data_IF_364234671681
#
_entry.id   IF_364234671681
#
_cell.length_a   1.000
_cell.length_b   1.000
_cell.length_c   1.000
_cell.angle_alpha   90.00
_cell.angle_beta   90.00
_cell.angle_gamma   90.00
#
_symmetry.space_group_name_H-M   'P 1'
#
loop_
_entity.id
_entity.type
_entity.pdbx_description
1 polymer ?
#
# COMPACT_ATOMS: atom_id res chain seq x y z
N UNK A 1 25.30 -3.77 -21.09
CA UNK A 1 25.40 -4.54 -22.58
C UNK A 1 25.43 -5.60 -22.05
N UNK A 2 24.83 -6.79 -22.59
CA UNK A 2 24.91 -8.03 -22.88
C UNK A 2 24.13 -8.84 -21.48
N UNK A 3 22.71 -9.68 -21.96
CA UNK A 3 22.01 -10.53 -21.68
C UNK A 3 22.68 -11.89 -21.21
N UNK A 4 21.96 -12.83 -20.28
CA UNK A 4 22.03 -14.00 -21.32
C UNK A 4 21.12 -14.68 -20.95
N UNK A 5 20.60 -15.55 -21.79
CA UNK A 5 19.69 -16.24 -22.76
C UNK A 5 18.91 -17.29 -22.03
N UNK A 6 17.92 -17.57 -22.74
CA UNK A 6 16.54 -18.45 -22.80
C UNK A 6 17.06 -19.84 -21.79
N UNK A 7 16.51 -20.28 -21.06
CA UNK A 7 16.27 -21.55 -20.89
C UNK A 7 14.61 -22.35 -21.00
N UNK A 8 13.93 -22.63 -22.38
CA UNK A 8 12.94 -23.56 -22.21
C UNK A 8 11.26 -23.56 -21.40
N UNK A 9 10.73 -23.42 -23.18
CA UNK A 9 9.26 -24.06 -22.93
C UNK A 9 8.65 -24.62 -21.76
N UNK A 10 7.80 -24.67 -20.72
CA UNK A 10 6.88 -25.84 -20.65
C UNK A 10 5.42 -25.35 -19.84
N UNK A 11 4.39 -26.27 -21.19
CA UNK A 11 3.42 -25.88 -20.23
C UNK A 11 2.31 -24.73 -20.07
N UNK A 12 1.08 -25.10 -20.78
CA UNK A 12 0.24 -24.31 -21.70
C UNK A 12 -0.71 -23.62 -20.81
N UNK A 13 -0.79 -22.73 -19.79
CA UNK A 13 -1.28 -21.55 -19.05
C UNK A 13 -1.75 -20.14 -19.86
N UNK A 14 -2.84 -20.51 -20.61
CA UNK A 14 -3.13 -19.33 -21.09
C UNK A 14 -2.80 -17.83 -20.04
N UNK A 15 -2.14 -17.07 -20.60
CA UNK A 15 -1.84 -16.29 -19.12
C UNK A 15 -2.95 -15.49 -19.62
N UNK A 16 -3.89 -14.69 -18.67
CA UNK A 16 -4.58 -13.38 -19.35
C UNK A 16 -3.90 -12.43 -19.91
N UNK A 17 -3.84 -11.83 -20.69
CA UNK A 17 -2.87 -11.07 -21.27
C UNK A 17 -2.31 -9.93 -20.34
N UNK A 18 -1.06 -9.76 -19.97
CA UNK A 18 -1.14 -9.51 -18.86
C UNK A 18 -0.50 -7.59 -19.12
N UNK A 19 -0.99 -7.06 -20.73
CA UNK A 19 0.05 -6.04 -21.03
C UNK A 19 -1.13 -4.80 -20.50
N UNK A 20 -2.31 -5.22 -20.44
CA UNK A 20 -3.05 -3.60 -19.76
C UNK A 20 -3.25 -3.87 -18.03
N UNK A 21 -2.35 -3.72 -17.15
CA UNK A 21 -2.14 -3.02 -15.75
C UNK A 21 -2.53 -1.89 -15.94
N UNK A 22 -2.48 -1.60 -17.17
CA UNK A 22 -2.79 0.51 -16.82
C UNK A 22 -4.63 0.84 -16.21
N UNK A 23 -3.95 0.70 -15.27
CA UNK A 23 -5.06 1.42 -14.63
C UNK A 23 -5.61 2.37 -15.43
N UNK A 24 -6.39 2.63 -16.63
CA UNK A 24 -7.24 3.65 -16.97
C UNK A 24 -8.06 4.56 -15.61
N UNK A 25 -7.94 5.55 -15.51
CA UNK A 25 -8.02 6.49 -14.57
C UNK A 25 -9.38 6.55 -14.25
N UNK A 26 -10.49 5.99 -15.36
CA UNK A 26 -11.36 5.84 -15.69
C UNK A 26 -11.89 4.03 -15.19
N UNK A 27 -12.75 3.94 -14.38
CA UNK A 27 -12.99 2.31 -14.24
C UNK A 27 -13.98 1.74 -15.34
N UNK A 28 -14.12 2.60 -16.60
CA UNK A 28 -15.13 2.45 -17.75
C UNK A 28 -13.91 1.75 -18.61
N UNK A 29 -14.27 1.40 -19.50
CA UNK A 29 -13.43 1.10 -20.84
C UNK A 29 -14.45 1.75 -21.61
N UNK A 30 -13.43 3.18 -21.95
CA UNK A 30 -14.03 3.98 -23.03
C UNK A 30 -14.28 3.89 -24.65
N UNK A 31 -12.77 3.18 -24.62
CA UNK A 31 -12.52 2.55 -26.00
C UNK A 31 -12.89 1.71 -26.57
N UNK A 32 -13.80 1.01 -27.50
CA UNK A 32 -14.81 0.09 -28.27
C UNK A 32 -13.68 -0.68 -28.75
N UNK A 33 -12.14 -0.49 -29.01
CA UNK A 33 -11.01 -1.46 -29.15
C UNK A 33 -10.76 -2.29 -28.09
N UNK A 34 -10.99 -1.84 -26.97
CA UNK A 34 -10.38 -2.45 -25.71
C UNK A 34 -11.85 -3.55 -25.35
N UNK A 35 -12.65 -3.24 -25.35
CA UNK A 35 -14.20 -3.70 -25.62
C UNK A 35 -14.41 -5.22 -26.53
N UNK A 36 -13.59 -4.73 -27.91
CA UNK A 36 -13.44 -5.96 -28.61
C UNK A 36 -12.51 -6.61 -28.55
N UNK A 37 -11.02 -6.64 -27.71
CA UNK A 37 -9.93 -7.28 -27.51
C UNK A 37 -10.72 -8.31 -26.40
N UNK A 38 -11.08 -8.18 -25.61
CA UNK A 38 -11.86 -8.90 -24.69
C UNK A 38 -12.41 -9.95 -25.53
N UNK A 39 -13.40 -10.06 -26.43
CA UNK A 39 -13.95 -10.91 -26.96
C UNK A 39 -15.14 -11.47 -26.48
N UNK A 40 -15.82 -10.82 -25.50
CA UNK A 40 -16.92 -11.35 -24.81
C UNK A 40 -17.84 -10.66 -24.86
N UNK A 41 -19.19 -11.62 -24.00
CA UNK A 41 -20.50 -10.85 -24.74
C UNK A 41 -20.45 -9.36 -23.59
N UNK A 42 -21.16 -8.37 -24.12
CA UNK A 42 -21.20 -6.72 -23.40
C UNK A 42 -21.50 -6.79 -21.77
N UNK A 43 -22.32 -7.91 -21.59
CA UNK A 43 -22.96 -7.75 -20.51
C UNK A 43 -22.06 -8.40 -19.17
N UNK A 44 -21.17 -9.25 -19.64
CA UNK A 44 -20.10 -9.81 -18.70
C UNK A 44 -18.61 -8.59 -18.45
N UNK A 45 -18.52 -7.85 -19.91
CA UNK A 45 -17.61 -6.19 -20.02
C UNK A 45 -18.11 -5.82 -18.62
N UNK A 46 -19.55 -5.08 -18.65
CA UNK A 46 -19.78 -4.49 -17.58
C UNK A 46 -20.04 -5.12 -16.24
N UNK A 47 -20.17 -6.13 -16.21
CA UNK A 47 -19.48 -6.85 -14.74
C UNK A 47 -18.21 -6.78 -14.19
N UNK A 48 -17.28 -6.52 -15.04
CA UNK A 48 -15.93 -6.42 -15.29
C UNK A 48 -15.68 -5.18 -14.82
N UNK A 49 -16.07 -4.35 -15.43
CA UNK A 49 -16.09 -2.86 -14.93
C UNK A 49 -16.72 -2.79 -13.32
N UNK A 50 -17.76 -2.91 -13.12
CA UNK A 50 -18.11 -2.68 -12.07
C UNK A 50 -17.36 -3.04 -10.99
N UNK A 51 -17.08 -4.85 -11.29
CA UNK A 51 -15.79 -4.98 -10.22
C UNK A 51 -14.65 -4.42 -10.12
N UNK A 52 -14.08 -3.46 -11.14
CA UNK A 52 -12.95 -2.44 -11.36
C UNK A 52 -13.48 -1.07 -10.68
N UNK A 53 -14.42 -0.96 -10.62
CA UNK A 53 -15.03 0.55 -9.98
C UNK A 53 -14.81 0.02 -8.33
N UNK A 54 -15.40 -1.03 -7.76
CA UNK A 54 -15.42 -1.14 -6.62
C UNK A 54 -13.52 -1.91 -6.05
N UNK A 55 -13.02 -2.45 -6.77
CA UNK A 55 -11.39 -1.86 -6.91
C UNK A 55 -11.14 -0.40 -6.90
N UNK A 56 -11.54 0.28 -7.39
CA UNK A 56 -11.05 1.61 -7.84
C UNK A 56 -11.30 2.59 -5.81
N UNK A 57 -12.37 2.32 -5.79
CA UNK A 57 -12.92 2.62 -4.35
C UNK A 57 -12.12 1.98 -2.94
N UNK A 58 -11.84 0.83 -2.73
CA UNK A 58 -10.75 0.40 -1.94
C UNK A 58 -9.14 0.36 -2.42
N UNK A 59 -8.74 0.77 -3.40
CA UNK A 59 -7.80 1.86 -3.75
C UNK A 59 -7.37 3.26 -2.96
N UNK A 60 -8.50 3.59 -3.30
CA UNK A 60 -7.85 5.09 -2.75
C UNK A 60 -8.24 5.15 -0.94
N UNK A 61 -8.62 4.34 -0.70
CA UNK A 61 -8.82 3.77 0.65
C UNK A 61 -7.96 3.03 1.53
N UNK A 62 -7.68 2.59 0.46
CA UNK A 62 -5.50 1.25 1.01
C UNK A 62 -4.65 2.50 0.54
N UNK A 63 -4.75 3.58 0.07
CA UNK A 63 -3.64 4.42 -0.29
C UNK A 63 -3.61 5.76 0.60
N UNK A 64 -5.19 5.65 1.32
CA UNK A 64 -5.03 6.82 2.42
C UNK A 64 -4.50 6.21 3.94
N UNK A 65 -5.24 4.91 4.14
CA UNK A 65 -4.15 4.06 5.16
C UNK A 65 -2.53 4.16 5.14
N UNK A 66 -2.72 3.97 4.05
CA UNK A 66 -0.73 3.60 3.59
C UNK A 66 -0.38 4.88 3.57
N UNK A 67 -0.97 6.09 3.69
CA UNK A 67 -0.58 7.59 4.00
C UNK A 67 -0.37 7.87 5.12
N UNK A 68 -1.81 7.51 6.25
CA UNK A 68 -1.30 7.34 7.51
C UNK A 68 -0.54 6.88 8.05
N UNK A 69 -0.61 5.29 7.75
CA UNK A 69 0.66 4.70 8.29
C UNK A 69 2.13 5.16 7.91
N UNK A 70 2.60 5.70 6.66
CA UNK A 70 3.77 6.26 6.37
C UNK A 70 4.01 7.51 7.61
N UNK A 71 3.13 8.23 7.60
CA UNK A 71 3.03 9.77 8.71
C UNK A 71 3.46 9.08 10.02
N UNK A 72 2.96 8.20 10.81
CA UNK A 72 2.57 7.56 12.13
C UNK A 72 3.95 6.69 11.98
N UNK A 73 4.74 6.27 11.25
CA UNK A 73 5.91 5.34 11.40
C UNK A 73 7.16 6.60 11.47
N UNK A 74 7.03 7.92 10.50
CA UNK A 74 8.05 8.70 10.62
C UNK A 74 7.94 9.64 12.08
N UNK A 75 6.65 9.53 12.38
CA UNK A 75 6.72 10.59 13.85
C UNK A 75 7.16 9.77 14.84
N UNK A 76 6.74 7.96 15.06
CA UNK A 76 6.93 7.39 16.23
C UNK A 76 8.72 7.17 16.26
N UNK A 77 8.81 7.08 14.61
CA UNK A 77 10.39 6.87 14.06
C UNK A 77 11.48 7.88 14.69
N UNK A 78 11.25 8.97 14.63
CA UNK A 78 11.40 10.39 15.18
C UNK A 78 12.06 10.61 16.41
N UNK A 79 10.21 10.43 17.40
CA UNK A 79 10.04 9.94 18.82
C UNK A 79 10.89 9.51 19.52
N UNK A 80 11.28 8.12 18.64
CA UNK A 80 11.72 6.93 19.18
C UNK A 80 13.73 7.36 19.04
N UNK A 81 14.05 8.40 18.11
CA UNK A 81 14.86 8.16 17.87
C UNK A 81 15.66 9.13 18.80
N UNK A 82 14.94 10.33 18.77
CA UNK A 82 15.48 11.60 20.11
C UNK A 82 15.32 11.12 21.01
N UNK A 83 14.32 10.03 21.86
CA UNK A 83 14.62 9.42 23.00
C UNK A 83 15.94 8.55 23.71
N UNK A 84 16.37 8.03 22.56
CA UNK A 84 17.17 7.14 22.03
C UNK A 84 18.59 7.61 22.39
N UNK A 85 18.86 8.80 21.66
CA UNK A 85 20.03 9.58 21.98
C UNK A 85 19.61 10.32 23.41
N UNK A 86 18.84 10.94 23.84
CA UNK A 86 18.35 11.67 25.09
C UNK A 86 18.78 10.18 26.11
N UNK A 87 18.51 9.02 26.08
CA UNK A 87 19.13 7.98 26.92
C UNK A 87 19.81 8.04 26.89
N UNK A 88 21.10 7.79 25.79
CA UNK A 88 22.37 7.78 25.70
C UNK A 88 23.47 8.67 26.00
N UNK A 89 23.18 9.92 25.78
CA UNK A 89 23.61 11.09 26.89
C UNK A 89 23.32 10.88 28.40
N UNK A 90 22.48 10.56 28.86
CA UNK A 90 21.94 10.43 29.96
C UNK A 90 22.99 9.21 30.70
N UNK A 91 22.97 8.03 29.97
CA UNK A 91 23.53 6.96 30.29
C UNK A 91 25.68 7.68 30.10
N UNK A 92 25.89 8.35 29.57
CA UNK A 92 27.21 8.83 29.17
C UNK A 92 27.55 9.45 29.92
N UNK A 93 26.28 10.50 30.90
CA UNK A 93 26.44 11.56 31.74
C UNK A 93 26.94 11.09 32.78
N UNK A 94 25.73 9.98 33.31
CA UNK A 94 25.89 8.98 34.37
C UNK A 94 27.34 8.35 34.87
N UNK A 95 28.11 8.22 33.82
CA UNK A 95 29.94 7.27 33.67
C UNK A 95 30.43 8.19 34.05
N UNK A 96 30.84 9.61 33.66
CA UNK A 96 31.30 10.62 33.89
C UNK A 96 30.88 11.24 35.21
N UNK A 97 30.03 10.57 35.90
CA UNK A 97 30.06 11.60 37.21
C UNK A 97 30.59 11.85 38.22
N UNK A 98 32.43 11.51 37.97
CA UNK A 98 33.06 12.03 38.77
C UNK A 98 33.06 13.75 38.72
N UNK A 99 32.56 14.29 39.98
CA UNK A 99 32.66 15.31 39.98
C UNK A 99 34.29 16.26 39.68
N UNK A 100 35.18 15.79 39.91
CA UNK A 100 36.53 16.33 40.28
C UNK A 100 37.51 16.52 38.58
N UNK A 101 36.61 15.75 37.50
CA UNK A 101 37.02 16.07 36.21
C UNK A 101 36.05 16.58 35.30
N UNK A 102 35.36 16.83 35.55
CA UNK A 102 34.18 16.99 34.54
C UNK A 102 34.41 18.67 33.71
N UNK A 103 34.83 18.59 32.66
CA UNK A 103 34.82 19.80 31.86
C UNK A 103 33.12 20.50 31.85
N UNK A 104 32.58 19.54 31.78
CA UNK A 104 30.50 19.63 31.52
C UNK A 104 30.17 20.62 32.81
N UNK A 105 30.75 19.87 34.09
CA UNK A 105 30.29 20.49 35.32
C UNK A 105 31.20 22.08 35.63
N UNK A 106 31.87 22.32 35.34
CA UNK A 106 32.69 23.84 34.91
C UNK A 106 32.36 24.83 34.01
N UNK A 107 31.69 24.17 32.99
CA UNK A 107 30.93 24.89 31.96
C UNK A 107 29.41 25.16 32.47
N UNK A 108 28.79 24.09 32.84
CA UNK A 108 27.56 24.63 33.55
C UNK A 108 27.36 25.67 34.59
N UNK A 109 28.43 25.39 35.25
CA UNK A 109 28.56 26.18 36.39
C UNK A 109 28.30 28.02 36.03
N UNK A 110 29.05 28.22 34.77
CA UNK A 110 29.28 29.55 34.37
C UNK A 110 27.79 30.07 33.98
N UNK A 111 27.74 31.76 34.52
CA UNK A 111 25.97 32.08 34.99
C UNK A 111 25.85 32.08 33.36
N UNK A 112 25.87 32.29 32.11
CA UNK A 112 25.67 32.46 31.38
C UNK A 112 25.07 31.68 30.32
N UNK A 113 26.11 30.49 30.65
CA UNK A 113 25.66 28.93 29.98
C UNK A 113 24.20 28.46 30.77
N UNK A 114 24.71 28.32 31.98
CA UNK A 114 22.88 28.42 33.06
C UNK A 114 21.74 29.26 32.38
N UNK A 115 22.09 30.16 32.07
CA UNK A 115 20.72 30.63 31.57
C UNK A 115 20.28 30.58 30.25
N UNK A 116 21.13 30.22 29.38
CA UNK A 116 20.84 29.72 28.60
C UNK A 116 20.45 28.09 28.36
N UNK A 117 21.15 26.97 28.98
CA UNK A 117 20.92 25.93 29.17
C UNK A 117 19.43 25.57 29.95
N UNK A 118 19.32 26.14 30.95
CA UNK A 118 18.13 26.05 31.95
C UNK A 118 16.49 25.80 31.34
N UNK A 119 16.23 26.60 30.06
CA UNK A 119 15.11 27.16 29.53
C UNK A 119 15.06 25.70 28.10
N UNK A 120 16.33 25.52 27.76
CA UNK A 120 16.58 24.57 26.81
C UNK A 120 16.30 23.53 27.28
N UNK A 121 16.60 22.72 28.72
CA UNK A 121 16.61 21.92 29.58
C UNK A 121 15.01 21.91 30.15
N UNK A 122 14.30 23.01 29.88
CA UNK A 122 12.87 22.84 31.02
C UNK A 122 12.35 22.87 29.40
N UNK A 123 12.19 22.91 28.31
CA UNK A 123 11.93 22.74 26.83
C UNK A 123 11.76 20.92 26.72
N UNK A 124 13.33 20.72 26.89
CA UNK A 124 13.71 19.55 26.69
C UNK A 124 12.49 18.36 27.29
N UNK A 125 12.73 18.17 28.50
CA UNK A 125 11.40 17.99 30.11
C UNK A 125 10.36 17.73 29.33
N UNK A 126 10.06 19.08 28.99
CA UNK A 126 8.38 18.90 28.58
C UNK A 126 8.12 17.88 27.43
N UNK A 127 9.06 18.58 26.24
CA UNK A 127 8.95 17.97 25.23
C UNK A 127 8.61 16.13 25.35
N UNK A 128 9.89 15.99 26.20
CA UNK A 128 9.99 14.51 26.41
C UNK A 128 8.73 14.06 27.36
N UNK A 129 8.55 14.97 28.30
CA UNK A 129 7.04 14.53 28.88
C UNK A 129 5.29 13.96 27.96
N UNK A 130 5.45 15.62 27.25
CA UNK A 130 4.72 15.35 25.88
C UNK A 130 5.02 14.08 25.02
N UNK A 131 5.68 14.08 24.59
CA UNK A 131 6.22 12.44 23.63
C UNK A 131 5.94 11.24 24.24
N UNK A 132 6.63 11.03 25.43
CA UNK A 132 5.78 9.84 26.41
C UNK A 132 4.49 9.87 26.69
N UNK A 133 3.56 10.77 26.55
CA UNK A 133 1.84 10.38 26.46
C UNK A 133 1.29 10.75 25.24
N UNK A 134 2.15 10.96 24.08
CA UNK A 134 1.47 10.53 22.84
C UNK A 134 2.12 9.19 22.13
N UNK A 135 3.21 8.84 22.76
CA UNK A 135 3.62 7.38 22.14
C UNK A 135 2.91 6.67 21.88
N UNK A 136 1.92 6.57 23.01
CA UNK A 136 0.87 5.05 23.23
C UNK A 136 -0.59 5.21 22.03
N UNK A 137 -0.41 6.89 21.68
CA UNK A 137 -1.77 6.75 21.15
C UNK A 137 -0.97 6.89 19.28
N UNK A 138 0.26 7.45 19.61
CA UNK A 138 0.68 7.14 18.14
C UNK A 138 0.92 5.59 17.69
N UNK A 139 1.42 4.88 18.57
CA UNK A 139 1.33 2.98 18.10
C UNK A 139 0.30 2.73 17.84
N UNK A 140 -1.30 2.90 18.69
CA UNK A 140 -1.95 2.98 18.46
C UNK A 140 -2.73 3.16 16.66
N UNK A 141 -2.64 3.97 16.73
CA UNK A 141 -2.98 5.09 15.03
C UNK A 141 -2.35 3.41 14.28
N UNK A 142 -1.08 3.71 14.38
CA UNK A 142 -0.39 2.48 13.62
C UNK A 142 -0.45 1.78 13.40
N UNK A 143 -0.97 0.75 14.41
CA UNK A 143 -1.53 -0.70 14.29
C UNK A 143 -3.07 -0.63 13.80
N UNK A 144 -3.89 0.55 13.89
CA UNK A 144 -5.20 0.92 13.58
C UNK A 144 -5.13 1.19 11.88
N UNK A 145 -3.94 1.66 11.52
CA UNK A 145 -3.50 1.43 10.06
C UNK A 145 -3.12 0.69 9.79
N UNK A 146 -2.36 -0.01 9.67
CA UNK A 146 -1.87 -1.50 9.44
C UNK A 146 -2.98 -2.64 9.15
N UNK A 147 -4.12 -2.49 10.15
CA UNK A 147 -5.41 -3.03 9.87
C UNK A 147 -6.06 -3.02 8.87
N UNK A 148 -6.08 -1.36 8.96
CA UNK A 148 -6.74 -0.73 7.59
C UNK A 148 -6.31 -1.80 6.30
N UNK A 149 -5.06 -1.16 5.94
CA UNK A 149 -4.42 -1.60 5.14
C UNK A 149 -4.61 -3.02 3.94
N UNK A 150 -4.25 -4.05 5.52
CA UNK A 150 -4.47 -5.45 5.26
C UNK A 150 -6.22 -5.63 5.16
N UNK A 151 -7.06 -5.25 5.80
CA UNK A 151 -8.45 -5.37 5.45
C UNK A 151 -8.87 -4.57 4.53
N UNK A 152 -8.30 -3.47 3.47
CA UNK A 152 -8.57 -3.14 2.34
C UNK A 152 -7.96 -3.48 1.17
N UNK A 153 -6.66 -4.21 1.49
CA UNK A 153 -5.88 -5.48 0.27
C UNK A 153 -6.55 -6.50 0.01
N UNK A 154 -7.44 -7.08 1.31
CA UNK A 154 -8.27 -8.06 1.27
C UNK A 154 -9.61 -8.31 0.50
N UNK A 155 -10.25 -6.52 0.66
CA UNK A 155 -10.97 -6.36 -0.23
C UNK A 155 -10.75 -6.09 -1.42
N UNK A 156 -9.81 -5.26 -2.17
CA UNK A 156 -9.09 -5.47 -3.21
C UNK A 156 -8.97 -6.62 -4.26
N UNK A 157 -8.48 -7.47 -3.69
CA UNK A 157 -8.22 -8.91 -3.66
C UNK A 157 -9.53 -9.72 -4.43
N UNK A 158 -10.86 -9.35 -3.04
CA UNK A 158 -11.44 -9.93 -3.55
C UNK A 158 -12.51 -9.13 -5.11
N UNK A 159 -12.16 -8.12 -4.91
CA UNK A 159 -12.63 -7.28 -6.69
C UNK A 159 -12.19 -7.78 -7.46
N UNK A 160 -11.06 -8.51 -7.22
CA UNK A 160 -10.09 -9.06 -8.77
C UNK A 160 -10.18 -10.21 -9.04
N UNK A 161 -10.76 -11.34 -8.43
CA UNK A 161 -11.47 -12.23 -8.08
C UNK A 161 -12.48 -12.05 -8.80
N UNK A 162 -13.44 -11.21 -8.27
CA UNK A 162 -14.65 -11.02 -8.86
C UNK A 162 -14.89 -10.70 -10.47
N UNK A 163 -13.74 -9.92 -10.79
CA UNK A 163 -13.33 -9.38 -12.14
C UNK A 163 -13.12 -10.79 -12.78
N UNK A 164 -11.72 -11.60 -12.23
CA UNK A 164 -11.62 -12.91 -12.99
C UNK A 164 -12.54 -13.52 -13.31
N UNK A 165 -13.49 -14.05 -12.30
CA UNK A 165 -14.75 -15.48 -12.76
C UNK A 165 -15.50 -14.71 -13.41
N UNK A 166 -15.95 -13.21 -13.28
CA UNK A 166 -16.77 -12.55 -14.70
C UNK A 166 -16.33 -12.92 -16.13
N UNK A 167 -14.94 -12.70 -16.09
CA UNK A 167 -14.20 -12.89 -17.42
C UNK A 167 -14.47 -14.37 -18.14
N UNK A 168 -13.82 -15.63 -16.84
CA UNK A 168 -13.99 -17.15 -17.46
C UNK A 168 -15.50 -16.99 -17.73
N UNK A 169 -16.64 -16.38 -16.77
CA UNK A 169 -17.90 -17.08 -17.20
C UNK A 169 -18.13 -16.29 -18.31
N UNK A 170 -17.60 -15.17 -18.98
CA UNK A 170 -17.60 -14.40 -20.24
C UNK A 170 -17.04 -15.03 -21.55
N UNK A 171 -16.06 -15.99 -21.18
CA UNK A 171 -15.56 -16.44 -22.38
C UNK A 171 -16.61 -17.85 -22.31
N UNK A 172 -16.64 -18.46 -21.44
CA UNK A 172 -17.69 -19.92 -21.64
C UNK A 172 -19.45 -19.20 -22.40
N UNK A 173 -19.68 -18.00 -22.01
CA UNK A 173 -20.46 -17.87 -22.41
C UNK A 173 -20.64 -17.97 -24.19
N UNK A 174 -19.24 -16.72 -24.00
CA UNK A 174 -18.80 -16.88 -26.18
C UNK A 174 -18.75 -18.27 -26.87
N UNK A 175 -18.15 -19.23 -26.40
CA UNK A 175 -18.17 -20.49 -26.39
C UNK A 175 -19.17 -21.52 -26.99
N UNK A 176 -20.22 -21.02 -25.65
CA UNK A 176 -21.60 -21.49 -26.14
C UNK A 176 -22.19 -20.82 -27.42
N UNK A 177 -22.56 -19.98 -27.55
CA UNK A 177 -22.93 -18.81 -28.14
C UNK A 177 -22.71 -19.13 -29.80
N UNK A 178 -21.32 -19.72 -30.07
CA UNK A 178 -20.44 -19.68 -31.32
C UNK A 178 -20.89 -20.90 -31.59
N UNK A 179 -21.36 -22.00 -30.97
CA UNK A 179 -21.75 -23.30 -30.93
C UNK A 179 -23.16 -23.47 -31.73
N UNK A 180 -23.66 -22.48 -30.24
CA UNK A 180 -25.35 -22.18 -31.13
C UNK A 180 -25.25 -22.24 -32.66
N UNK A 181 -24.53 -20.71 -32.67
CA UNK A 181 -24.76 -20.63 -34.07
C UNK A 181 -24.27 -21.40 -35.17
N UNK A 182 -22.94 -21.98 -34.97
CA UNK A 182 -22.51 -23.15 -35.74
C UNK A 182 -23.68 -23.97 -36.01
N UNK A 183 -24.14 -24.99 -35.05
CA UNK A 183 -25.43 -25.76 -34.90
C UNK A 183 -26.93 -25.02 -35.81
N UNK A 184 -27.18 -23.83 -35.66
CA UNK A 184 -27.92 -22.93 -36.50
C UNK A 184 -28.03 -23.08 -38.09
N UNK A 185 -26.60 -22.39 -38.43
CA UNK A 185 -26.11 -22.34 -39.87
C UNK A 185 -26.03 -23.61 -40.32
N UNK A 186 -25.60 -24.60 -39.70
CA UNK A 186 -25.76 -26.42 -40.55
C UNK A 186 -26.90 -26.83 -39.99
N UNK A 187 -28.01 -26.34 -39.78
CA UNK A 187 -29.47 -26.78 -39.84
C UNK A 187 -30.16 -26.10 -40.78
N UNK A 188 -30.39 -24.89 -41.14
CA UNK A 188 -30.19 -23.84 -42.29
C UNK A 188 -29.98 -24.46 -43.32
N UNK A 189 -28.69 -24.66 -43.48
CA UNK A 189 -27.67 -25.47 -44.85
C UNK A 189 -28.31 -26.56 -45.50
N UNK A 190 -29.16 -27.30 -44.12
CA UNK A 190 -29.88 -28.88 -44.84
C UNK A 190 -31.19 -28.90 -45.64
N UNK A 191 -31.63 -27.48 -45.12
CA UNK A 191 -32.79 -27.37 -45.68
C UNK A 191 -32.74 -26.70 -46.75
N UNK A 192 -31.68 -26.24 -47.54
CA UNK A 192 -32.05 -25.58 -49.17
C UNK A 192 -31.33 -27.40 -49.97
#
# INVERSE_FOLDING_TARGET
MQAPKEGVSAEKGEAIPTARQSLSETPFMADPAEVAALDIPVEYVRRIEDAQRVYGNHYMEHRMYTNAWNHAVMTVGFQCCWLGVGAWIVSRSLRYSDPMNSLVARWAQHSWVRRLTTPISCLGAFIFTATCTQLPYDFRLLREASAGIETQRALMKRAMDARHVAYQAGKVAKEQLEAREAEAFAKDMKLQ
#
